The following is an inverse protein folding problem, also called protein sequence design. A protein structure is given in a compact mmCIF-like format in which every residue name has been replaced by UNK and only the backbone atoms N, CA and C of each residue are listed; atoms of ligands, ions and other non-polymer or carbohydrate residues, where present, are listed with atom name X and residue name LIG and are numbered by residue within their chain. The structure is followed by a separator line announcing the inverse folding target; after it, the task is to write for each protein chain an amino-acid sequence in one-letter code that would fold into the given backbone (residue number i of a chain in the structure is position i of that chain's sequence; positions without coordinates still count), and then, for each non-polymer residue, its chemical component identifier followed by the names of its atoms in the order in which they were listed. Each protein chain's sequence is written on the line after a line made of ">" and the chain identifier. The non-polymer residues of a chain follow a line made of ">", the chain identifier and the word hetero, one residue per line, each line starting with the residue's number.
data_IF_262436279242
#
_entry.id   IF_262436279242
#
_cell.length_a   1.000
_cell.length_b   1.000
_cell.length_c   1.000
_cell.angle_alpha   90.00
_cell.angle_beta   90.00
_cell.angle_gamma   90.00
#
_symmetry.space_group_name_H-M   'P 1'
#
loop_
_entity.id
_entity.type
_entity.pdbx_description
1 polymer ?
#
# COMPACT_ATOMS: atom_id res chain seq x y z
N UNK A 1 -11.40 -34.27 10.31
CA UNK A 1 -9.62 -34.33 10.67
C UNK A 1 -9.68 -33.36 11.19
N UNK A 2 -8.26 -33.04 12.38
CA UNK A 2 -8.49 -31.89 13.13
C UNK A 2 -7.47 -30.75 12.39
N UNK A 3 -7.96 -29.66 13.16
CA UNK A 3 -7.41 -28.10 12.91
C UNK A 3 -5.97 -28.37 12.43
N UNK A 4 -4.81 -29.06 13.22
CA UNK A 4 -3.76 -29.64 13.18
C UNK A 4 -3.31 -30.36 11.78
N UNK A 5 -4.44 -31.57 11.98
CA UNK A 5 -4.07 -32.13 10.25
C UNK A 5 -4.24 -31.52 9.15
N UNK A 6 -5.34 -30.88 9.12
CA UNK A 6 -5.93 -29.75 8.06
C UNK A 6 -4.92 -29.09 7.55
N UNK A 7 -3.88 -28.48 8.68
CA UNK A 7 -2.72 -27.39 8.28
C UNK A 7 -1.76 -27.84 7.41
N UNK A 8 -1.40 -29.21 7.80
CA UNK A 8 -0.12 -30.25 7.53
C UNK A 8 -0.88 -30.78 6.05
N UNK A 9 -1.98 -30.89 5.93
CA UNK A 9 -2.37 -31.26 4.73
C UNK A 9 -2.16 -30.07 3.29
N UNK A 10 -2.25 -29.04 3.66
CA UNK A 10 -2.13 -28.03 3.33
C UNK A 10 -1.15 -27.48 2.86
N UNK A 11 -0.03 -27.46 3.70
CA UNK A 11 1.34 -27.44 3.82
C UNK A 11 2.24 -28.44 2.98
N UNK A 12 1.63 -29.89 3.00
CA UNK A 12 2.16 -30.48 1.98
C UNK A 12 1.83 -30.67 0.75
N UNK A 13 0.42 -29.96 0.55
CA UNK A 13 -0.02 -29.71 -1.21
C UNK A 13 0.78 -28.54 -1.61
N UNK A 14 0.96 -27.23 -1.15
CA UNK A 14 1.88 -26.41 -1.44
C UNK A 14 2.53 -26.53 -1.52
N UNK A 15 3.75 -28.02 -0.69
CA UNK A 15 5.12 -28.07 -1.07
C UNK A 15 4.80 -29.19 -2.38
N UNK A 16 3.88 -29.57 -2.84
CA UNK A 16 3.76 -30.19 -3.99
C UNK A 16 3.74 -29.45 -5.07
N UNK A 17 3.21 -28.41 -4.93
CA UNK A 17 2.70 -27.16 -6.42
C UNK A 17 4.20 -26.10 -6.21
N UNK A 18 5.06 -26.71 -4.91
CA UNK A 18 6.26 -25.55 -5.36
C UNK A 18 7.21 -25.05 -6.56
N UNK A 19 7.31 -25.97 -7.66
CA UNK A 19 7.80 -25.98 -8.90
C UNK A 19 7.11 -24.86 -9.51
N UNK A 20 5.47 -25.03 -9.42
CA UNK A 20 4.84 -24.04 -10.30
C UNK A 20 4.78 -22.89 -9.71
N UNK A 21 4.53 -22.72 -8.09
CA UNK A 21 4.53 -21.12 -7.64
C UNK A 21 6.36 -20.44 -7.88
N UNK A 22 7.24 -21.31 -7.78
CA UNK A 22 8.65 -20.66 -7.96
C UNK A 22 8.49 -19.83 -9.49
N UNK A 23 8.28 -21.11 -10.02
CA UNK A 23 7.95 -20.32 -11.71
C UNK A 23 7.40 -18.99 -12.31
N UNK A 24 6.28 -19.11 -11.11
CA UNK A 24 4.97 -18.17 -11.22
C UNK A 24 5.66 -16.95 -10.79
N UNK A 25 6.38 -17.19 -9.51
CA UNK A 25 7.01 -16.07 -9.32
C UNK A 25 8.01 -15.60 -10.05
N UNK A 26 9.10 -16.50 -10.48
CA UNK A 26 10.56 -16.07 -11.60
C UNK A 26 9.46 -15.22 -13.10
N UNK A 27 8.65 -15.88 -13.29
CA UNK A 27 7.68 -15.20 -14.37
C UNK A 27 7.40 -13.97 -13.90
N UNK A 28 6.48 -13.01 -12.85
CA UNK A 28 6.13 -12.30 -12.47
C UNK A 28 7.14 -11.07 -12.46
N UNK A 29 8.45 -11.78 -11.86
CA UNK A 29 9.55 -10.47 -11.53
C UNK A 29 10.29 -10.78 -12.91
N UNK A 30 10.05 -11.00 -14.38
CA UNK A 30 10.85 -11.11 -15.82
C UNK A 30 9.75 -9.72 -16.35
N UNK A 31 8.47 -9.84 -15.74
CA UNK A 31 7.42 -8.88 -16.56
C UNK A 31 6.37 -7.60 -15.31
N UNK A 32 7.74 -7.14 -14.87
CA UNK A 32 7.30 -6.20 -14.41
C UNK A 32 6.21 -5.36 -14.90
N UNK A 33 5.07 -4.66 -14.28
CA UNK A 33 4.01 -3.94 -14.19
C UNK A 33 3.93 -2.79 -13.20
N UNK A 34 3.46 -1.51 -13.60
CA UNK A 34 3.56 -0.32 -12.48
C UNK A 34 1.84 -0.29 -12.27
N UNK A 35 1.72 0.35 -11.23
CA UNK A 35 0.44 -0.05 -10.63
C UNK A 35 -0.86 1.24 -11.54
N UNK A 36 -1.49 0.30 -11.16
CA UNK A 36 -3.01 -0.08 -12.64
C UNK A 36 -2.72 -0.22 -13.92
N UNK A 37 -1.57 -0.36 -13.93
CA UNK A 37 -1.14 -1.25 -15.79
C UNK A 37 -0.16 -2.58 -15.28
N UNK A 38 -1.09 -3.31 -13.85
CA UNK A 38 -1.05 -4.68 -13.81
C UNK A 38 -1.87 -5.60 -14.95
N UNK A 39 -1.99 -5.48 -15.97
CA UNK A 39 -3.30 -6.49 -16.87
C UNK A 39 -2.29 -7.72 -16.76
N UNK A 40 -1.52 -7.73 -16.84
CA UNK A 40 -1.18 -9.24 -17.22
C UNK A 40 -0.93 -9.98 -16.17
N UNK A 41 -0.25 -9.23 -15.30
CA UNK A 41 -0.20 -10.40 -13.61
C UNK A 41 -1.63 -10.20 -13.46
N UNK A 42 -2.34 -9.42 -13.24
CA UNK A 42 -3.90 -9.91 -12.93
C UNK A 42 -4.54 -10.87 -13.46
N UNK A 43 -4.16 -10.69 -15.01
CA UNK A 43 -5.33 -11.59 -16.20
C UNK A 43 -4.19 -13.19 -15.12
N UNK A 44 -2.91 -13.03 -15.19
CA UNK A 44 -2.47 -14.61 -15.22
C UNK A 44 -2.91 -15.41 -13.70
N UNK A 45 -3.26 -14.60 -13.15
CA UNK A 45 -3.21 -15.10 -11.70
C UNK A 45 -5.11 -14.95 -11.56
N UNK A 46 -5.97 -14.33 -12.41
CA UNK A 46 -7.30 -14.56 -11.79
C UNK A 46 -7.03 -15.96 -12.89
N UNK A 47 -6.51 -15.98 -14.12
CA UNK A 47 -6.81 -17.23 -14.82
C UNK A 47 -6.03 -18.99 -13.76
N UNK A 48 -5.68 -18.45 -13.44
CA UNK A 48 -5.29 -19.59 -11.95
C UNK A 48 -5.95 -20.17 -11.14
N UNK A 49 -6.69 -18.98 -10.43
CA UNK A 49 -7.68 -18.79 -9.37
C UNK A 49 -8.57 -19.23 -10.11
N UNK A 50 -9.65 -19.08 -11.25
CA UNK A 50 -10.47 -19.74 -12.22
C UNK A 50 -10.32 -21.38 -12.47
N UNK A 51 -8.98 -21.64 -12.56
CA UNK A 51 -8.86 -22.93 -12.84
C UNK A 51 -8.45 -24.00 -11.18
N UNK A 52 -8.78 -23.42 -10.42
CA UNK A 52 -9.00 -23.93 -8.98
C UNK A 52 -10.78 -23.64 -8.73
N UNK A 53 -11.37 -23.53 -9.62
CA UNK A 53 -13.19 -23.37 -9.71
C UNK A 53 -13.05 -22.19 -8.80
N UNK A 54 -12.75 -21.20 -8.37
CA UNK A 54 -12.90 -20.31 -7.35
C UNK A 54 -13.40 -19.10 -8.70
N UNK A 55 -14.92 -18.54 -7.67
CA UNK A 55 -15.53 -17.19 -8.89
C UNK A 55 -14.67 -16.11 -8.44
N UNK A 56 -13.96 -15.33 -9.57
CA UNK A 56 -13.37 -14.24 -9.98
C UNK A 56 -14.41 -12.97 -10.10
N UNK A 57 -13.87 -11.93 -9.21
CA UNK A 57 -14.67 -10.72 -9.40
C UNK A 57 -13.38 -9.27 -9.65
N UNK A 58 -13.48 -8.30 -10.65
CA UNK A 58 -12.63 -7.77 -11.06
C UNK A 58 -13.19 -6.14 -10.33
N UNK A 59 -11.82 -5.57 -9.42
CA UNK A 59 -12.31 -4.39 -8.92
C UNK A 59 -11.50 -3.20 -9.26
N UNK A 60 -11.24 -1.63 -9.03
CA UNK A 60 -10.20 -1.05 -9.12
C UNK A 60 -9.17 -1.20 -10.56
N UNK A 61 -9.83 -1.52 -11.39
CA UNK A 61 -9.16 -1.35 -12.85
C UNK A 61 -8.46 -3.05 -13.25
N UNK A 62 -7.47 -2.98 -12.40
CA UNK A 62 -6.39 -3.94 -12.04
C UNK A 62 -6.79 -4.91 -11.24
N UNK A 63 -7.39 -4.49 -10.13
CA UNK A 63 -7.08 -5.57 -8.69
C UNK A 63 -8.25 -6.56 -8.78
N UNK A 64 -8.53 -7.42 -8.07
CA UNK A 64 -9.42 -8.89 -8.53
C UNK A 64 -9.60 -9.34 -6.58
N UNK A 65 -10.93 -9.93 -6.88
CA UNK A 65 -11.29 -11.20 -5.63
C UNK A 65 -11.49 -12.31 -5.99
N UNK A 66 -11.31 -12.96 -5.57
CA UNK A 66 -11.93 -14.71 -5.58
C UNK A 66 -12.13 -15.05 -4.52
N UNK A 67 -13.11 -16.05 -4.10
CA UNK A 67 -13.41 -16.22 -2.89
C UNK A 67 -13.50 -17.99 -3.03
N UNK A 68 -12.92 -19.02 -1.72
CA UNK A 68 -13.50 -19.91 -1.46
C UNK A 68 -14.60 -19.92 -0.54
N UNK A 69 -15.78 -20.35 -0.91
CA UNK A 69 -16.65 -20.40 -0.50
C UNK A 69 -16.86 -21.76 -0.02
N UNK A 70 -17.55 -21.80 1.72
CA UNK A 70 -17.45 -23.18 2.21
C UNK A 70 -18.77 -23.48 2.10
N UNK A 71 -19.54 -22.84 1.46
CA UNK A 71 -21.22 -22.71 1.65
C UNK A 71 -21.66 -23.04 3.17
N UNK A 72 -21.10 -23.06 4.28
CA UNK A 72 -21.36 -22.80 5.41
C UNK A 72 -21.27 -21.25 5.93
N UNK A 73 -22.72 -20.64 6.85
CA UNK A 73 -22.15 -19.15 7.13
C UNK A 73 -21.07 -18.97 8.12
N UNK A 74 -20.41 -18.01 8.37
CA UNK A 74 -19.20 -17.80 9.01
C UNK A 74 -18.15 -16.57 8.87
N UNK A 75 -17.48 -16.15 9.28
CA UNK A 75 -16.66 -14.89 8.95
C UNK A 75 -16.00 -15.36 7.74
N UNK A 76 -15.21 -13.84 7.22
CA UNK A 76 -14.74 -13.83 5.79
C UNK A 76 -13.19 -13.29 6.32
N UNK A 77 -12.23 -14.09 6.05
CA UNK A 77 -11.07 -14.22 5.89
C UNK A 77 -10.01 -13.90 4.66
N UNK A 78 -9.96 -12.20 4.72
CA UNK A 78 -8.86 -11.82 3.44
C UNK A 78 -7.61 -12.12 3.52
N UNK A 79 -6.97 -12.76 2.71
CA UNK A 79 -5.54 -13.06 2.17
C UNK A 79 -4.79 -12.00 1.01
N UNK A 80 -4.26 -11.08 1.17
CA UNK A 80 -3.90 -10.39 0.14
C UNK A 80 -2.58 -10.45 -0.15
N UNK A 81 -2.38 -9.97 -1.40
CA UNK A 81 -1.13 -9.94 -2.68
C UNK A 81 -1.14 -8.91 -3.21
N UNK A 82 0.31 -8.24 -3.46
CA UNK A 82 0.11 -6.99 -4.14
C UNK A 82 0.82 -7.52 -5.45
N UNK A 83 0.43 -6.56 -6.36
CA UNK A 83 0.86 -6.76 -7.80
C UNK A 83 2.01 -5.65 -8.85
N UNK A 84 2.05 -4.75 -7.83
CA UNK A 84 2.83 -3.84 -9.09
C UNK A 84 4.15 -3.93 -8.70
N UNK A 85 4.99 -3.42 -9.66
CA UNK A 85 6.17 -3.10 -9.63
C UNK A 85 6.35 -1.56 -9.05
N UNK A 86 7.82 -1.10 -8.77
CA UNK A 86 7.99 0.24 -9.02
C UNK A 86 8.70 0.99 -10.52
N UNK A 87 9.61 2.51 -10.51
CA UNK A 87 10.20 2.53 -11.23
C UNK A 87 11.61 3.02 -10.91
N UNK A 88 12.71 1.86 -11.30
CA UNK A 88 13.99 2.40 -10.78
C UNK A 88 14.98 1.79 -12.13
N UNK A 89 15.58 2.60 -13.04
CA UNK A 89 15.94 2.62 -14.32
C UNK A 89 17.35 2.24 -14.33
N UNK A 90 17.74 2.08 -12.76
CA UNK A 90 19.27 1.76 -12.68
C UNK A 90 19.57 0.51 -11.98
N UNK A 91 17.97 0.03 -11.80
CA UNK A 91 18.43 -1.39 -11.42
C UNK A 91 18.82 -2.26 -12.75
N UNK A 92 19.61 -3.29 -12.61
CA UNK A 92 20.22 -4.43 -13.65
C UNK A 92 18.91 -5.23 -14.11
N UNK A 93 18.06 -5.11 -13.60
CA UNK A 93 17.59 -6.26 -14.07
C UNK A 93 15.66 -5.10 -14.23
N UNK A 94 15.94 -4.14 -14.62
CA UNK A 94 14.73 -2.70 -15.18
C UNK A 94 14.40 -3.56 -16.36
N UNK A 95 12.94 -3.64 -16.28
CA UNK A 95 12.59 -3.53 -18.16
C UNK A 95 13.17 -2.46 -18.70
N UNK A 96 13.92 -2.55 -19.67
CA UNK A 96 14.36 -1.43 -20.94
C UNK A 96 13.83 -0.94 -21.36
N UNK A 97 11.93 -1.01 -21.61
CA UNK A 97 11.11 0.07 -22.34
C UNK A 97 10.84 0.72 -21.05
N UNK A 98 10.21 0.47 -19.97
CA UNK A 98 9.69 1.29 -18.98
C UNK A 98 10.33 1.47 -18.00
N UNK A 99 11.68 0.92 -17.28
CA UNK A 99 12.09 1.55 -16.21
C UNK A 99 11.55 0.77 -15.15
N UNK A 100 10.93 -0.64 -15.17
CA UNK A 100 9.90 -1.12 -13.95
C UNK A 100 10.74 -2.28 -13.71
N UNK A 101 10.59 -2.61 -12.23
CA UNK A 101 11.08 -3.30 -11.54
C UNK A 101 10.27 -4.22 -10.50
N UNK A 102 10.52 -5.11 -9.55
CA UNK A 102 10.00 -5.68 -8.49
C UNK A 102 10.88 -5.42 -7.24
N UNK A 103 11.22 -4.50 -7.38
CA UNK A 103 12.62 -3.85 -6.25
C UNK A 103 12.06 -3.67 -4.77
N UNK A 104 10.75 -3.91 -4.39
CA UNK A 104 9.74 -4.06 -3.39
C UNK A 104 9.70 -5.37 -3.54
N UNK A 105 9.74 -7.00 -4.18
CA UNK A 105 9.45 -8.12 -3.52
C UNK A 105 8.04 -8.28 -3.94
N UNK A 106 6.63 -7.37 -4.75
CA UNK A 106 5.31 -7.56 -4.60
C UNK A 106 4.82 -8.58 -5.24
N UNK A 107 5.72 -9.24 -6.25
CA UNK A 107 5.52 -10.74 -7.58
C UNK A 107 5.79 -11.75 -6.41
N UNK A 108 6.13 -11.35 -5.32
CA UNK A 108 6.29 -12.95 -4.15
C UNK A 108 5.02 -12.56 -4.03
N UNK A 109 4.58 -11.51 -2.93
CA UNK A 109 3.46 -11.48 -2.45
C UNK A 109 2.43 -12.06 -2.92
N UNK A 110 1.79 -11.83 -4.66
CA UNK A 110 0.31 -12.63 -4.99
C UNK A 110 0.66 -13.73 -5.54
N UNK A 111 2.38 -14.01 -5.73
CA UNK A 111 2.40 -15.83 -5.98
C UNK A 111 2.07 -16.39 -4.33
N UNK A 112 2.54 -15.90 -3.42
CA UNK A 112 2.37 -16.36 -1.70
C UNK A 112 0.83 -16.76 -2.14
N UNK A 113 0.10 -15.69 -1.97
CA UNK A 113 -1.64 -15.47 -2.09
C UNK A 113 -2.31 -16.56 -2.86
N UNK A 114 -1.75 -16.78 -3.76
CA UNK A 114 -2.01 -17.79 -4.97
C UNK A 114 -1.57 -19.68 -4.48
N UNK A 115 -0.56 -19.68 -4.33
CA UNK A 115 -0.07 -20.50 -3.62
C UNK A 115 -0.95 -21.04 -2.25
N UNK A 116 -1.17 -20.16 -1.97
CA UNK A 116 -2.22 -20.44 -0.70
C UNK A 116 -3.51 -20.75 -0.55
N UNK A 117 -4.38 -20.22 -1.81
CA UNK A 117 -5.19 -20.40 -2.98
C UNK A 117 -5.02 -22.16 -2.98
N UNK A 118 -4.11 -22.25 -3.67
CA UNK A 118 -3.71 -23.33 -4.41
C UNK A 118 -3.81 -24.87 -3.31
N UNK A 119 -3.03 -24.54 -2.55
CA UNK A 119 -2.81 -25.57 -1.04
C UNK A 119 -4.05 -25.90 -0.29
N UNK A 120 -4.70 -24.82 -0.25
CA UNK A 120 -6.02 -24.74 0.24
C UNK A 120 -6.94 -25.58 -0.27
N UNK A 121 -7.10 -25.71 -1.79
CA UNK A 121 -8.52 -26.15 -2.67
C UNK A 121 -7.89 -27.28 -2.87
N UNK A 122 -6.24 -27.77 -3.05
CA UNK A 122 -6.20 -29.14 -3.27
C UNK A 122 -6.18 -30.11 -1.81
N UNK A 123 -6.02 -29.42 -0.63
CA UNK A 123 -6.32 -30.37 0.20
C UNK A 123 -7.90 -29.93 0.75
N UNK A 124 -8.91 -29.73 -0.21
CA UNK A 124 -10.39 -29.77 0.18
C UNK A 124 -10.57 -29.06 1.37
N UNK A 125 -10.12 -27.62 2.06
CA UNK A 125 -10.37 -27.33 3.16
C UNK A 125 -11.65 -26.44 3.70
N UNK A 126 -12.10 -26.41 2.37
CA UNK A 126 -14.17 -26.07 2.68
C UNK A 126 -14.12 -26.76 3.31
N UNK A 127 -14.22 -28.14 3.36
CA UNK A 127 -15.60 -29.23 4.32
C UNK A 127 -14.84 -29.09 5.43
N UNK A 128 -14.01 -28.54 5.90
CA UNK A 128 -13.54 -28.20 7.35
C UNK A 128 -13.82 -26.61 8.03
N UNK A 129 -14.36 -25.83 6.85
CA UNK A 129 -14.24 -24.53 7.60
C UNK A 129 -15.35 -24.10 7.48
N UNK A 130 -15.85 -22.81 8.08
CA UNK A 130 -17.06 -22.20 7.43
C UNK A 130 -16.79 -20.60 7.17
N UNK A 131 -18.16 -19.98 6.42
CA UNK A 131 -17.73 -18.38 6.03
C UNK A 131 -16.75 -18.85 4.60
N UNK A 132 -15.78 -17.35 4.79
CA UNK A 132 -15.15 -17.67 3.16
C UNK A 132 -13.62 -17.38 3.59
N UNK A 133 -12.42 -17.54 2.44
CA UNK A 133 -11.74 -17.14 2.36
C UNK A 133 -11.58 -16.23 0.98
N UNK A 134 -11.47 -14.95 0.71
CA UNK A 134 -11.49 -14.03 0.21
C UNK A 134 -9.56 -13.82 -0.35
N UNK A 135 -9.32 -14.12 -1.44
CA UNK A 135 -7.95 -14.22 -1.78
C UNK A 135 -8.15 -12.82 -2.94
N UNK A 136 -6.97 -11.74 -2.45
CA UNK A 136 -7.27 -10.31 -3.05
C UNK A 136 -5.90 -9.92 -3.59
N UNK A 137 -6.62 -9.63 -5.03
CA UNK A 137 -5.28 -9.18 -5.77
C UNK A 137 -5.10 -7.52 -5.64
N UNK A 138 -3.86 -7.14 -5.17
CA UNK A 138 -3.84 -5.75 -4.67
C UNK A 138 -3.26 -4.88 -5.72
N UNK A 139 -3.62 -3.77 -6.54
CA UNK A 139 -2.99 -2.95 -7.84
C UNK A 139 -2.31 -1.85 -6.60
N UNK A 140 -1.19 -1.20 -7.12
CA UNK A 140 -0.85 -0.04 -7.11
C UNK A 140 -0.94 0.37 -5.74
N UNK A 141 0.36 -0.11 -5.02
CA UNK A 141 0.62 0.29 -3.54
C UNK A 141 1.50 1.46 -3.48
N UNK A 142 2.56 1.32 -4.41
CA UNK A 142 3.88 2.09 -4.58
C UNK A 142 2.89 3.14 -5.05
N UNK A 143 3.34 4.61 -4.60
CA UNK A 143 2.94 5.93 -4.87
C UNK A 143 3.50 6.58 -5.88
N UNK A 144 3.45 6.10 -7.27
CA UNK A 144 4.51 6.46 -8.40
C UNK A 144 3.50 7.24 -9.57
N UNK A 145 3.49 7.37 -10.31
CA UNK A 145 2.76 8.11 -11.73
C UNK A 145 1.68 8.45 -11.54
N UNK A 146 1.75 9.50 -10.38
CA UNK A 146 0.48 10.36 -10.00
C UNK A 146 -0.23 11.22 -10.93
N UNK A 147 0.22 11.29 -11.96
CA UNK A 147 -0.45 12.29 -12.79
C UNK A 147 -1.33 11.27 -13.84
N UNK A 148 -0.85 9.68 -14.01
CA UNK A 148 -1.82 8.80 -14.47
C UNK A 148 -2.65 8.31 -13.86
N UNK A 149 -2.50 8.43 -12.83
CA UNK A 149 -3.46 7.71 -11.31
C UNK A 149 -4.43 8.67 -11.39
N UNK A 150 -3.70 9.90 -11.24
CA UNK A 150 -5.15 11.05 -11.38
C UNK A 150 -6.01 11.49 -12.18
N UNK A 151 -5.42 11.08 -13.93
CA UNK A 151 -6.14 10.68 -14.83
C UNK A 151 -7.55 9.83 -14.56
N UNK A 152 -6.81 8.49 -14.35
CA UNK A 152 -7.60 7.51 -14.09
C UNK A 152 -8.88 7.97 -13.40
N UNK A 153 -8.65 8.48 -12.15
CA UNK A 153 -9.40 8.98 -11.25
C UNK A 153 -10.82 9.79 -11.68
N UNK A 154 -9.91 10.86 -12.63
CA UNK A 154 -10.71 11.85 -12.95
C UNK A 154 -12.00 12.02 -14.08
N UNK A 155 -11.57 10.69 -14.67
CA UNK A 155 -12.13 10.19 -15.82
C UNK A 155 -13.16 8.16 -15.11
N UNK A 156 -12.76 8.87 -13.32
CA UNK A 156 -13.83 7.38 -12.84
C UNK A 156 -13.84 5.99 -13.29
N UNK A 157 -12.21 5.79 -13.93
CA UNK A 157 -12.12 4.21 -13.90
C UNK A 157 -11.61 3.54 -12.59
N UNK A 158 -10.82 4.72 -11.51
CA UNK A 158 -10.53 4.01 -10.03
C UNK A 158 -11.31 5.27 -9.69
N UNK A 159 -11.57 4.48 -8.14
CA UNK A 159 -11.97 5.85 -6.58
C UNK A 159 -10.89 6.21 -6.05
N UNK A 160 -9.38 5.57 -6.05
CA UNK A 160 -8.68 5.98 -5.43
C UNK A 160 -7.19 6.08 -6.04
N UNK A 161 -6.21 6.93 -6.14
CA UNK A 161 -5.02 6.53 -6.75
C UNK A 161 -3.88 5.54 -5.64
N UNK A 162 -4.54 4.99 -4.91
CA UNK A 162 -3.97 3.80 -4.14
C UNK A 162 -4.74 2.49 -4.16
N UNK A 163 -3.92 1.68 -4.47
CA UNK A 163 -4.59 0.47 -5.17
C UNK A 163 -5.91 -0.49 -3.66
N UNK A 164 -5.22 -0.28 -2.93
CA UNK A 164 -6.16 -0.98 -1.70
C UNK A 164 -7.12 -0.11 -0.86
N UNK A 165 -6.89 1.46 -1.18
CA UNK A 165 -8.29 2.23 -0.76
C UNK A 165 -9.30 2.19 -2.31
N UNK A 166 -8.33 2.32 -3.45
CA UNK A 166 -9.76 1.97 -4.50
C UNK A 166 -9.88 0.80 -4.47
N UNK A 167 -9.62 -0.62 -3.53
CA UNK A 167 -10.54 -1.41 -3.61
C UNK A 167 -11.69 -1.38 -2.86
N UNK A 168 -11.41 -1.00 -0.92
CA UNK A 168 -12.09 -0.48 -0.40
C UNK A 168 -13.51 0.26 -0.96
N UNK A 169 -12.99 1.73 -1.62
CA UNK A 169 -14.05 2.10 -2.09
C UNK A 169 -14.84 1.64 -3.46
N UNK A 170 -14.43 0.14 -4.34
CA UNK A 170 -15.62 -0.26 -5.13
C UNK A 170 -16.23 -1.35 -3.67
N UNK A 171 -16.01 -1.42 -2.96
CA UNK A 171 -16.81 -2.51 -1.86
C UNK A 171 -15.83 -4.06 -2.35
N UNK A 172 -14.66 -4.23 -2.45
CA UNK A 172 -13.81 -5.39 -2.43
C UNK A 172 -13.71 -5.68 -0.78
N UNK A 173 -13.79 -5.21 -0.01
CA UNK A 173 -13.80 -5.45 1.43
C UNK A 173 -15.06 -5.09 2.27
N UNK A 174 -15.91 -4.77 1.99
CA UNK A 174 -17.30 -4.53 2.29
C UNK A 174 -17.94 -6.24 3.67
N UNK A 175 -17.81 -7.27 3.05
CA UNK A 175 -17.85 -8.77 3.87
C UNK A 175 -16.69 -8.93 4.45
N UNK A 176 -15.41 -8.66 4.56
CA UNK A 176 -14.31 -9.41 5.04
C UNK A 176 -14.57 -8.81 6.68
N UNK A 177 -13.75 -9.59 7.44
CA UNK A 177 -13.96 -9.37 8.98
C UNK A 177 -12.48 -9.63 9.36
N UNK A 178 -11.62 -10.07 9.00
CA UNK A 178 -10.15 -9.96 8.96
C UNK A 178 -9.58 -10.39 7.63
N UNK A 179 -8.25 -9.86 7.68
CA UNK A 179 -7.51 -9.33 6.68
C UNK A 179 -5.96 -9.66 7.40
N UNK A 180 -4.92 -10.36 6.50
CA UNK A 180 -3.63 -10.70 6.24
C UNK A 180 -2.99 -10.51 5.20
N UNK A 181 -1.68 -9.95 5.53
CA UNK A 181 -0.89 -9.50 3.85
C UNK A 181 0.58 -9.90 4.76
N UNK A 182 1.35 -10.82 4.09
CA UNK A 182 2.92 -10.80 4.00
C UNK A 182 3.89 -9.90 3.28
N UNK A 183 4.83 -9.73 3.42
CA UNK A 183 5.49 -8.87 2.81
C UNK A 183 6.74 -9.68 3.16
N UNK A 184 7.61 -9.44 1.43
CA UNK A 184 8.39 -9.96 1.59
C UNK A 184 9.93 -8.59 2.61
N UNK A 185 11.15 -9.71 2.89
CA UNK A 185 11.67 -8.01 3.77
C UNK A 185 12.67 -9.02 4.44
N UNK A 186 13.48 -8.11 5.40
CA UNK A 186 14.85 -8.73 5.91
C UNK A 186 14.37 -10.28 6.90
N UNK A 187 13.28 -9.85 7.55
CA UNK A 187 13.08 -10.01 8.79
C UNK A 187 11.57 -10.80 9.47
N UNK A 188 11.32 -11.41 10.19
CA UNK A 188 9.90 -11.96 10.56
C UNK A 188 9.46 -10.75 11.17
N UNK A 189 9.16 -9.39 10.98
CA UNK A 189 8.32 -8.57 11.87
C UNK A 189 6.91 -8.09 11.34
N UNK A 190 6.22 -7.62 11.93
CA UNK A 190 5.00 -6.33 11.67
C UNK A 190 5.88 -5.15 12.14
N UNK A 191 5.35 -4.26 11.50
CA UNK A 191 5.42 -2.99 11.73
C UNK A 191 4.18 -1.41 11.56
N UNK A 192 4.24 -1.36 12.54
CA UNK A 192 2.94 -0.01 12.10
C UNK A 192 4.09 0.93 11.19
N UNK A 193 3.48 1.45 10.47
CA UNK A 193 3.39 2.24 9.70
C UNK A 193 2.89 3.82 9.85
N UNK A 194 3.73 4.73 9.22
CA UNK A 194 3.39 6.06 9.04
C UNK A 194 2.08 6.56 7.77
N UNK A 195 0.75 7.02 8.37
CA UNK A 195 -0.01 7.47 7.43
C UNK A 195 0.87 8.87 6.26
N UNK A 196 0.32 8.90 4.33
CA UNK A 196 0.85 9.79 3.71
C UNK A 196 0.08 10.78 3.29
N UNK A 197 -0.17 11.61 3.36
CA UNK A 197 -0.17 13.05 2.04
C UNK A 197 0.70 13.55 1.20
N UNK A 198 0.21 13.63 0.22
CA UNK A 198 1.13 14.17 -1.09
C UNK A 198 0.58 15.51 -1.73
N UNK A 199 1.24 16.45 -1.55
CA UNK A 199 1.27 17.63 -1.74
C UNK A 199 1.39 18.05 -3.19
N UNK A 200 1.12 18.51 -4.30
CA UNK A 200 1.75 18.90 -4.91
C UNK A 200 1.08 20.60 -5.28
N UNK A 201 2.46 21.59 -5.53
CA UNK A 201 2.23 23.13 -5.59
C UNK A 201 2.97 23.42 -6.30
N UNK A 202 2.22 24.33 -6.88
CA UNK A 202 3.05 25.30 -7.78
C UNK A 202 2.44 26.90 -7.42
N UNK A 203 3.40 27.76 -8.06
CA UNK A 203 3.36 29.02 -7.49
C UNK A 203 2.62 30.21 -8.91
N UNK A 204 2.47 30.91 -9.05
CA UNK A 204 2.63 31.25 -10.26
C UNK A 204 2.39 32.88 -10.42
N UNK A 205 3.54 33.37 -10.74
CA UNK A 205 4.08 34.58 -10.99
C UNK A 205 3.76 35.54 -12.65
N UNK A 206 5.09 36.11 -12.53
CA UNK A 206 4.75 37.05 -13.96
C UNK A 206 6.02 37.11 -14.14
N UNK A 207 6.31 36.47 -15.87
CA UNK A 207 8.16 36.61 -16.17
C UNK A 207 8.37 37.80 -16.61
N UNK A 208 9.89 38.26 -16.72
CA UNK A 208 10.26 39.33 -17.40
C UNK A 208 11.69 39.34 -17.48
N UNK A 209 12.03 40.28 -18.27
CA UNK A 209 13.76 40.31 -18.06
C UNK A 209 14.29 40.59 -16.74
N UNK A 210 15.52 39.61 -16.39
CA UNK A 210 16.11 39.98 -14.97
C UNK A 210 16.80 41.46 -14.93
N UNK A 211 16.60 41.64 -15.85
CA UNK A 211 17.45 42.91 -16.02
C UNK A 211 16.36 44.17 -15.17
N UNK A 212 14.68 44.00 -15.19
CA UNK A 212 13.66 44.53 -15.07
C UNK A 212 12.97 44.12 -14.28
N UNK A 213 13.44 43.40 -13.17
CA UNK A 213 12.69 42.48 -11.92
C UNK A 213 11.81 43.38 -11.53
N UNK A 214 11.52 44.62 -11.65
CA UNK A 214 10.39 45.36 -11.50
C UNK A 214 8.89 45.21 -11.62
N UNK A 215 9.33 44.90 -13.03
CA UNK A 215 8.19 44.20 -14.14
C UNK A 215 7.38 42.66 -14.02
N UNK A 216 7.64 42.53 -12.72
CA UNK A 216 7.66 40.39 -12.67
C UNK A 216 7.66 40.34 -11.61
N UNK A 217 6.89 39.06 -11.34
CA UNK A 217 6.74 38.20 -9.75
C UNK A 217 7.54 37.44 -10.08
N UNK A 218 8.49 36.81 -9.52
CA UNK A 218 9.48 36.04 -9.29
C UNK A 218 8.61 34.88 -8.24
N UNK A 219 8.10 33.91 -9.01
CA UNK A 219 7.74 32.59 -8.51
C UNK A 219 8.64 31.55 -7.63
N UNK A 220 9.85 31.79 -7.97
CA UNK A 220 10.69 31.10 -6.89
C UNK A 220 11.04 31.35 -5.71
N UNK A 221 10.73 33.14 -5.58
CA UNK A 221 10.80 33.85 -4.12
C UNK A 221 9.74 32.98 -3.59
N UNK A 222 8.44 32.58 -3.78
CA UNK A 222 7.50 32.16 -2.91
C UNK A 222 7.47 30.73 -2.79
N UNK A 223 8.19 29.81 -3.61
CA UNK A 223 9.28 28.86 -3.31
C UNK A 223 10.28 28.65 -2.02
N UNK A 224 11.21 29.99 -2.26
CA UNK A 224 11.86 29.52 -1.23
C UNK A 224 11.39 30.12 0.04
N UNK A 225 10.22 31.14 -0.12
CA UNK A 225 9.81 31.05 1.37
C UNK A 225 9.05 29.88 2.33
N UNK A 226 8.41 29.06 1.04
CA UNK A 226 7.73 28.18 1.86
C UNK A 226 8.25 26.85 2.38
N UNK A 227 9.57 26.53 1.53
CA UNK A 227 10.45 25.90 2.07
C UNK A 227 10.95 26.09 3.49
N UNK A 228 10.69 27.55 3.78
CA UNK A 228 11.89 28.03 5.41
C UNK A 228 10.26 27.59 5.76
N UNK A 229 9.27 28.17 5.64
CA UNK A 229 7.81 28.20 6.50
C UNK A 229 7.85 26.14 6.95
N UNK A 230 7.84 25.41 5.68
CA UNK A 230 8.09 23.86 5.89
C UNK A 230 9.25 23.89 7.18
N UNK A 231 10.39 24.58 6.91
CA UNK A 231 11.94 24.16 7.90
C UNK A 231 11.19 24.27 9.07
N UNK A 232 10.68 25.72 9.36
CA UNK A 232 10.16 25.96 10.77
C UNK A 232 9.03 25.60 11.37
N UNK A 233 8.64 24.70 10.54
CA UNK A 233 7.10 23.73 10.81
C UNK A 233 7.66 22.69 11.68
N UNK A 234 8.41 22.15 11.35
CA UNK A 234 9.02 21.17 12.45
C UNK A 234 9.33 20.60 13.17
N UNK A 235 9.52 22.17 14.06
CA UNK A 235 9.61 22.42 15.30
C UNK A 235 8.60 22.31 16.17
N UNK A 236 7.26 22.03 15.81
CA UNK A 236 6.13 21.85 16.48
C UNK A 236 5.56 21.01 16.81
N UNK A 237 6.47 19.62 16.42
CA UNK A 237 6.20 18.60 16.48
C UNK A 237 7.04 17.45 17.59
N UNK A 238 6.62 17.30 18.33
CA UNK A 238 7.38 16.66 19.65
C UNK A 238 8.10 14.96 19.10
N UNK A 239 9.23 15.17 19.59
CA UNK A 239 9.88 13.88 19.46
C UNK A 239 9.48 12.41 19.46
N UNK A 240 8.45 12.44 20.11
CA UNK A 240 7.99 11.20 20.33
C UNK A 240 6.71 11.00 19.13
N UNK A 241 6.61 12.11 18.37
CA UNK A 241 5.85 11.77 17.33
C UNK A 241 6.47 11.64 16.14
N UNK A 242 5.89 10.72 15.15
CA UNK A 242 6.54 10.23 13.84
C UNK A 242 6.52 11.46 13.17
N UNK A 243 6.71 11.83 12.93
CA UNK A 243 6.37 13.33 11.41
C UNK A 243 7.28 13.04 10.55
N UNK A 244 7.41 13.07 9.22
CA UNK A 244 8.29 13.63 8.08
C UNK A 244 7.95 14.19 7.42
N UNK A 245 8.44 15.15 6.59
CA UNK A 245 8.19 15.90 5.66
C UNK A 245 8.84 16.04 4.82
N UNK A 246 9.26 15.78 3.47
CA UNK A 246 10.54 15.47 2.32
C UNK A 246 9.70 15.85 1.68
N UNK A 247 10.40 16.60 0.49
CA UNK A 247 10.13 17.32 -0.43
C UNK A 247 11.12 17.39 -1.71
N UNK A 248 10.74 17.48 -3.27
CA UNK A 248 11.38 17.92 -4.29
C UNK A 248 11.51 19.41 -4.47
N UNK A 249 12.08 19.65 -5.65
CA UNK A 249 11.54 20.81 -6.41
C UNK A 249 11.72 20.29 -7.79
N UNK A 250 10.15 20.32 -8.30
CA UNK A 250 10.24 20.04 -10.06
C UNK A 250 9.92 20.69 -10.79
N UNK A 251 10.28 22.17 -11.01
CA UNK A 251 10.07 23.40 -11.56
C UNK A 251 10.62 24.73 -10.81
N UNK A 252 11.53 25.28 -11.19
CA UNK A 252 12.33 26.64 -10.80
C UNK A 252 12.78 27.62 -11.46
N UNK A 253 12.34 27.30 -13.02
CA UNK A 253 13.03 28.80 -13.71
C UNK A 253 13.53 27.97 -14.98
N UNK A 254 13.61 28.92 -16.02
CA UNK A 254 14.63 28.32 -17.15
C UNK A 254 15.37 28.46 -18.14
N UNK A 255 15.85 30.14 -17.65
CA UNK A 255 16.72 30.87 -17.72
C UNK A 255 17.62 31.48 -16.77
N UNK A 256 18.44 32.26 -16.74
CA UNK A 256 18.40 33.35 -15.74
C UNK A 256 18.98 34.39 -16.14
N UNK A 257 18.57 34.40 -17.09
CA UNK A 257 18.45 35.76 -17.42
C UNK A 257 16.91 36.64 -17.51
N UNK A 258 15.71 35.42 -17.20
CA UNK A 258 14.44 35.05 -17.31
C UNK A 258 14.21 35.23 -15.57
N UNK A 259 13.06 36.33 -15.13
CA UNK A 259 12.21 35.80 -13.56
C UNK A 259 10.88 35.12 -14.03
N UNK A 260 11.32 33.77 -13.22
CA UNK A 260 10.21 32.89 -13.03
C UNK A 260 9.39 33.16 -13.24
N UNK A 261 8.20 32.91 -14.01
CA UNK A 261 6.27 32.79 -14.08
C UNK A 261 6.13 31.68 -13.52
N UNK A 262 6.74 30.87 -13.02
CA UNK A 262 6.28 29.60 -12.25
C UNK A 262 7.00 28.78 -11.30
N UNK A 263 6.85 28.29 -10.38
CA UNK A 263 8.10 27.39 -9.73
C UNK A 263 6.81 26.52 -9.02
N UNK A 264 7.13 25.22 -9.20
CA UNK A 264 6.73 24.00 -8.41
C UNK A 264 7.63 23.03 -7.80
N UNK A 265 6.77 22.26 -6.80
CA UNK A 265 7.52 21.59 -6.13
C UNK A 265 6.56 20.15 -5.43
N UNK A 266 6.77 19.16 -5.16
CA UNK A 266 5.78 18.18 -4.49
C UNK A 266 6.81 17.51 -3.07
N UNK A 267 5.53 17.30 -2.20
CA UNK A 267 5.77 17.31 -0.94
C UNK A 267 4.91 16.04 -0.52
N UNK A 268 5.84 14.83 0.23
CA UNK A 268 5.40 13.65 0.83
C UNK A 268 5.52 14.18 2.45
N UNK A 269 4.33 13.89 3.51
CA UNK A 269 4.06 14.70 4.57
C UNK A 269 3.64 13.17 5.14
N UNK A 270 4.36 12.49 5.96
CA UNK A 270 4.13 11.39 7.21
C UNK A 270 3.70 11.94 8.31
N UNK A 271 2.81 10.79 9.21
CA UNK A 271 2.59 11.23 10.42
C UNK A 271 1.95 9.68 10.86
N UNK A 272 2.47 9.11 12.13
CA UNK A 272 1.32 8.05 12.53
C UNK A 272 0.58 7.96 12.93
N UNK A 273 -0.36 9.11 13.22
CA UNK A 273 -1.52 9.43 13.71
C UNK A 273 -2.72 10.21 12.54
N UNK A 274 -3.87 9.66 12.24
CA UNK A 274 -4.62 10.30 11.34
C UNK A 274 -4.40 11.84 11.99
N UNK A 275 -5.16 11.85 13.11
CA UNK A 275 -5.33 13.40 13.65
C UNK A 275 -4.29 14.40 13.41
N UNK A 276 -2.57 13.64 13.86
CA UNK A 276 -1.52 14.28 13.49
C UNK A 276 -1.15 14.56 11.67
N UNK A 277 -1.61 13.66 10.64
CA UNK A 277 -1.48 14.24 9.66
C UNK A 277 -2.52 15.05 9.06
N UNK A 278 -3.38 15.27 9.10
CA UNK A 278 -4.49 15.78 9.40
C UNK A 278 -4.23 17.63 9.45
N UNK A 279 -3.63 17.34 10.88
CA UNK A 279 -3.10 18.43 10.86
C UNK A 279 -1.98 19.16 10.40
N UNK A 280 -0.81 18.43 10.81
CA UNK A 280 0.00 18.51 9.56
C UNK A 280 -0.30 19.24 8.42
N UNK A 281 -1.11 18.47 7.48
CA UNK A 281 -1.91 19.08 5.94
C UNK A 281 -1.91 20.06 6.07
N UNK A 282 -2.90 20.80 7.11
CA UNK A 282 -3.48 21.81 7.46
C UNK A 282 -2.05 23.14 7.30
N UNK A 283 -1.58 22.58 8.48
CA UNK A 283 -0.33 23.67 8.98
C UNK A 283 0.31 24.06 7.17
N UNK A 284 0.72 22.71 6.41
CA UNK A 284 1.21 22.46 5.29
C UNK A 284 0.74 24.00 4.40
N UNK A 285 -0.96 23.47 3.58
CA UNK A 285 -1.54 24.32 3.51
C UNK A 285 -1.49 25.64 3.59
N UNK A 286 -1.48 26.40 5.05
CA UNK A 286 -1.43 27.75 5.36
C UNK A 286 0.20 28.20 5.28
N UNK A 287 0.98 27.28 5.04
CA UNK A 287 2.38 27.91 4.57
C UNK A 287 2.47 28.60 3.26
N UNK A 288 1.97 27.68 2.59
CA UNK A 288 1.93 27.94 1.14
C UNK A 288 1.38 29.16 0.84
N UNK A 289 -0.05 28.94 1.52
CA UNK A 289 -0.70 30.45 1.20
C UNK A 289 0.13 31.81 1.60
N UNK A 290 0.50 31.71 3.08
CA UNK A 290 1.15 32.75 3.69
C UNK A 290 2.77 33.47 2.37
N UNK A 291 3.03 32.21 2.02
CA UNK A 291 4.17 32.14 0.95
C UNK A 291 4.11 33.07 -0.15
N UNK A 292 3.03 32.50 -0.94
CA UNK A 292 2.58 33.35 -2.15
C UNK A 292 1.78 34.39 -1.93
N UNK A 293 0.87 34.79 -0.98
CA UNK A 293 1.04 36.20 -0.38
C UNK A 293 1.59 37.31 -0.18
N UNK A 294 2.72 36.94 0.59
CA UNK A 294 4.03 37.41 0.96
C UNK A 294 4.83 37.43 -0.57
N UNK A 295 4.89 36.56 -1.59
CA UNK A 295 5.74 36.56 -3.27
C UNK A 295 4.80 37.77 -4.08
N UNK A 296 3.56 38.30 -3.13
CA UNK A 296 2.29 38.18 -4.51
C UNK A 296 2.26 37.11 -5.59
N UNK A 297 2.34 36.16 -5.37
CA UNK A 297 1.72 34.74 -6.38
C UNK A 297 0.69 34.60 -6.50
N UNK A 298 0.22 33.70 -7.37
CA UNK A 298 -1.11 32.97 -6.82
C UNK A 298 -0.73 31.22 -6.63
N UNK A 299 -1.50 30.92 -6.11
CA UNK A 299 -0.96 29.67 -5.82
C UNK A 299 -2.49 28.47 -6.37
N UNK A 300 -1.28 27.10 -6.92
CA UNK A 300 -2.01 26.47 -6.81
C UNK A 300 -1.38 25.17 -6.11
N UNK A 301 -2.26 24.41 -5.10
CA UNK A 301 -2.26 23.31 -4.61
C UNK A 301 -3.27 22.35 -4.19
N UNK A 302 -2.91 20.94 -4.79
CA UNK A 302 -3.50 19.72 -4.63
C UNK A 302 -2.95 18.86 -3.66
N UNK A 303 -3.82 18.17 -2.67
CA UNK A 303 -3.39 17.37 -1.59
C UNK A 303 -4.40 16.27 -1.96
N UNK A 304 -3.34 14.57 -2.01
CA UNK A 304 -4.08 13.78 -2.21
C UNK A 304 -3.56 12.61 -1.25
N UNK A 305 -4.53 12.17 -0.85
CA UNK A 305 -4.15 11.67 0.49
C UNK A 305 -3.39 10.22 -0.21
N UNK A 306 -2.27 9.80 0.33
CA UNK A 306 -2.02 8.50 -0.08
C UNK A 306 -2.43 7.56 0.81
N UNK A 307 -1.43 6.82 1.74
CA UNK A 307 -1.90 5.59 2.41
C UNK A 307 -2.14 6.26 4.26
N UNK A 308 -3.33 5.43 4.66
CA UNK A 308 -3.48 6.09 6.35
C UNK A 308 -2.31 5.34 7.16
N UNK A 309 -2.27 5.53 8.75
CA UNK A 309 -1.48 5.38 9.43
C UNK A 309 -1.97 4.01 9.77
N UNK A 310 -0.93 2.39 9.28
CA UNK A 310 -0.82 0.83 9.70
C UNK A 310 -0.90 0.83 11.15
N UNK A 311 -1.70 -0.19 11.38
CA UNK A 311 -1.78 -0.17 13.35
C UNK A 311 -1.97 -1.91 13.29
N UNK A 312 -1.32 -2.97 12.90
CA UNK A 312 -0.90 -4.15 13.17
C UNK A 312 -2.44 -4.46 14.06
N UNK A 313 -3.36 -5.36 13.85
CA UNK A 313 -4.01 -6.37 14.98
C UNK A 313 -2.91 -6.80 15.76
N UNK A 314 -2.63 -6.70 17.19
CA UNK A 314 -1.61 -7.55 17.97
C UNK A 314 -2.06 -8.94 18.11
N UNK A 315 -3.61 -9.22 18.37
CA UNK A 315 -4.26 -10.79 18.26
C UNK A 315 -3.75 -11.19 17.11
N UNK A 316 -4.09 -10.90 15.69
CA UNK A 316 -4.13 -11.74 14.61
C UNK A 316 -2.47 -11.58 13.98
N UNK A 317 -1.76 -10.93 14.38
CA UNK A 317 -0.02 -11.01 14.33
C UNK A 317 0.58 -12.11 14.98
N UNK A 318 -0.28 -12.19 16.14
CA UNK A 318 0.05 -13.43 17.40
C UNK A 318 0.28 -14.81 16.36
N UNK A 319 -1.34 -15.17 16.12
CA UNK A 319 -1.51 -15.78 15.43
C UNK A 319 -0.57 -16.20 14.26
N UNK A 320 -0.20 -14.72 13.47
CA UNK A 320 1.13 -14.91 12.29
C UNK A 320 1.94 -15.76 13.07
N UNK A 321 2.67 -15.48 14.01
CA UNK A 321 3.89 -16.16 14.62
C UNK A 321 3.92 -16.91 15.27
N UNK A 322 2.76 -17.95 15.64
CA UNK A 322 2.18 -18.93 16.05
C UNK A 322 2.50 -19.88 14.84
N UNK A 323 1.80 -19.70 14.02
CA UNK A 323 1.67 -20.34 12.75
C UNK A 323 2.76 -20.33 12.02
N UNK A 324 3.80 -19.46 12.32
CA UNK A 324 5.60 -19.61 11.15
C UNK A 324 6.12 -20.60 12.60
N UNK A 325 5.60 -20.63 13.96
CA UNK A 325 6.34 -21.48 14.93
C UNK A 325 5.89 -22.92 15.11
N UNK A 326 4.82 -23.04 14.11
CA UNK A 326 4.72 -24.33 14.16
C UNK A 326 5.23 -25.07 12.96
N UNK A 327 5.33 -24.24 11.96
CA UNK A 327 6.44 -24.80 10.87
C UNK A 327 7.73 -24.40 11.17
N UNK A 328 8.46 -23.58 11.68
CA UNK A 328 9.86 -23.75 11.80
C UNK A 328 10.13 -23.72 13.30
N UNK A 329 9.64 -24.53 14.76
CA UNK A 329 10.03 -25.20 15.50
C UNK A 329 11.69 -24.57 16.33
N UNK A 330 11.49 -23.45 16.88
CA UNK A 330 12.89 -23.18 17.61
C UNK A 330 13.61 -22.24 16.56
N UNK A 331 12.67 -21.32 15.79
CA UNK A 331 13.11 -20.00 15.22
C UNK A 331 12.20 -18.93 16.31
N UNK A 332 12.68 -18.17 16.47
CA UNK A 332 12.57 -17.22 17.57
C UNK A 332 11.89 -15.90 16.46
N UNK A 333 10.73 -15.42 17.21
CA UNK A 333 9.83 -14.75 16.25
C UNK A 333 9.72 -13.78 17.09
N UNK A 334 10.10 -12.86 16.81
CA UNK A 334 9.71 -11.17 17.30
C UNK A 334 8.50 -10.86 17.13
N UNK A 335 7.70 -11.35 18.70
CA UNK A 335 5.99 -10.74 18.65
C UNK A 335 5.51 -9.07 19.01
N UNK A 336 6.65 -8.47 19.05
CA UNK A 336 7.03 -6.97 19.01
C UNK A 336 6.66 -6.42 17.51
N UNK A 337 5.29 -5.38 17.72
CA UNK A 337 5.07 -4.87 16.67
C UNK A 337 6.06 -3.42 16.60
N UNK A 338 7.18 -3.13 15.66
CA UNK A 338 7.82 -2.17 15.41
C UNK A 338 6.95 -0.83 15.15
N UNK A 339 7.77 0.13 15.20
CA UNK A 339 7.36 1.71 14.35
C UNK A 339 8.43 1.79 13.12
N UNK A 340 8.03 1.91 12.28
CA UNK A 340 8.52 2.16 10.81
C UNK A 340 8.11 3.63 10.68
N UNK A 341 8.85 4.53 9.72
CA UNK A 341 8.19 5.77 9.25
C UNK A 341 8.46 5.35 7.67
N UNK A 342 8.01 4.28 7.37
CA UNK A 342 7.51 3.83 6.01
C UNK A 342 6.02 3.88 5.66
N UNK A 343 5.67 3.66 4.79
CA UNK A 343 3.93 3.69 4.74
C UNK A 343 3.89 2.70 3.57
N UNK A 344 2.57 1.90 4.11
CA UNK A 344 1.59 1.28 3.08
C UNK A 344 0.34 1.19 3.25
N UNK A 345 -0.63 1.12 1.79
CA UNK A 345 -1.78 1.31 1.94
C UNK A 345 -2.23 0.23 2.31
N UNK A 346 -1.93 -0.87 3.38
CA UNK A 346 -2.66 -1.96 4.17
C UNK A 346 -2.98 -1.16 5.63
N UNK A 347 -2.83 0.23 5.95
CA UNK A 347 -3.15 1.44 7.18
C UNK A 347 -4.46 1.50 5.82
N UNK A 348 -5.03 1.53 5.32
CA UNK A 348 -6.54 1.58 5.04
C UNK A 348 -7.00 0.73 4.92
N UNK A 349 -6.75 -0.79 4.98
CA UNK A 349 -7.31 -1.79 5.43
C UNK A 349 -7.51 -1.57 6.66
N UNK A 350 -6.96 -1.35 7.73
CA UNK A 350 -6.21 -1.39 8.94
C UNK A 350 -7.29 -0.39 9.75
N UNK A 351 -7.64 0.66 8.86
CA UNK A 351 -8.83 1.41 9.33
C UNK A 351 -10.47 0.48 9.21
N UNK A 352 -10.35 -0.17 8.79
CA UNK A 352 -12.25 -0.79 8.02
C UNK A 352 -12.07 -2.25 9.31
N UNK A 353 -10.62 -2.63 9.17
CA UNK A 353 -10.94 -4.38 10.01
C UNK A 353 -9.77 -4.92 10.54
N UNK A 354 -9.52 -5.60 11.39
CA UNK A 354 -8.55 -6.07 12.08
C UNK A 354 -7.79 -6.29 10.95
N UNK A 355 -6.26 -6.32 10.77
CA UNK A 355 -5.73 -6.53 9.99
C UNK A 355 -4.24 -6.66 10.58
N UNK A 356 -3.21 -7.66 9.63
CA UNK A 356 -1.91 -7.90 9.71
C UNK A 356 -0.98 -7.39 8.55
N UNK A 357 0.11 -6.53 8.39
CA UNK A 357 0.97 -6.51 7.11
C UNK A 357 2.30 -7.09 8.16
N UNK A 358 2.84 -8.43 8.16
CA UNK A 358 3.69 -8.77 8.63
C UNK A 358 4.67 -9.12 7.42
N UNK A 359 6.07 -9.47 8.10
CA UNK A 359 7.36 -9.76 7.59
C UNK A 359 7.62 -11.09 7.29
N UNK A 360 8.47 -11.23 6.21
CA UNK A 360 8.62 -12.55 5.52
C UNK A 360 10.45 -12.50 5.36
N UNK A 361 11.66 -12.84 5.83
CA UNK A 361 12.72 -13.33 4.98
C UNK A 361 12.68 -13.46 3.77
N UNK A 362 13.53 -13.18 3.17
CA UNK A 362 13.69 -13.57 1.77
C UNK A 362 14.63 -12.34 0.79
N UNK A 363 14.66 -11.59 1.19
CA UNK A 363 15.66 -10.63 0.42
C UNK A 363 16.93 -9.90 0.74
N UNK A 364 17.53 -9.66 -0.10
CA UNK A 364 19.12 -8.84 0.14
C UNK A 364 19.47 -7.71 -0.75
N UNK A 365 20.17 -6.42 -0.31
CA UNK A 365 20.38 -5.47 -0.34
C UNK A 365 19.23 -4.00 -0.22
N UNK A 366 18.90 -2.52 -0.76
CA UNK A 366 18.07 -1.99 -0.42
C UNK A 366 16.76 -2.27 -0.51
N UNK A 367 15.98 -1.86 0.34
CA UNK A 367 14.34 -1.67 -0.56
C UNK A 367 14.66 -0.35 -1.73
N UNK A 368 13.95 -0.87 -2.76
CA UNK A 368 13.98 -0.12 -4.42
C UNK A 368 15.28 0.41 -4.46
N UNK A 369 16.47 -0.21 -3.98
CA UNK A 369 17.55 -0.19 -4.34
C UNK A 369 17.93 -0.43 -5.89
N UNK A 370 19.00 -0.35 -6.04
CA UNK A 370 19.54 -1.10 -7.26
C UNK A 370 20.57 -2.49 -7.21
N UNK A 371 20.36 -2.61 -6.00
CA UNK A 371 21.33 -3.51 -5.37
C UNK A 371 19.90 -4.92 -4.80
N UNK A 372 18.72 -4.60 -5.04
CA UNK A 372 17.57 -5.08 -4.46
C UNK A 372 17.65 -6.44 -5.56
N UNK A 373 17.72 -7.98 -4.38
CA UNK A 373 17.24 -9.11 -4.86
C UNK A 373 16.40 -9.72 -3.96
N UNK A 374 15.62 -10.96 -4.86
CA UNK A 374 15.52 -11.74 -3.95
C UNK A 374 16.14 -12.64 -3.95
N UNK A 375 17.13 -13.03 -2.80
CA UNK A 375 18.10 -14.42 -2.29
C UNK A 375 17.38 -15.54 -1.78
N UNK A 376 15.99 -15.45 -1.31
CA UNK A 376 15.47 -16.70 -0.82
C UNK A 376 13.76 -16.89 -1.70
N UNK A 377 13.37 -17.36 -2.50
CA UNK A 377 12.34 -17.23 -3.41
C UNK A 377 11.35 -18.42 -2.66
N UNK A 378 12.03 -18.96 -2.19
CA UNK A 378 11.23 -20.51 -1.00
C UNK A 378 10.23 -19.72 0.07
N UNK A 379 11.83 -19.30 0.45
CA UNK A 379 10.89 -18.45 1.60
C UNK A 379 10.02 -17.53 1.53
N UNK A 380 10.25 -16.54 0.64
CA UNK A 380 8.93 -15.74 0.27
C UNK A 380 7.80 -16.04 -0.18
N UNK A 381 8.15 -17.35 -1.08
CA UNK A 381 6.69 -17.47 -1.77
C UNK A 381 6.14 -18.42 -0.78
N UNK A 382 6.87 -19.65 -0.42
CA UNK A 382 6.10 -20.83 0.42
C UNK A 382 6.08 -20.74 2.00
N UNK A 383 6.70 -20.17 2.37
CA UNK A 383 6.42 -20.05 3.60
C UNK A 383 5.31 -18.88 4.09
N UNK A 384 5.54 -18.15 3.11
CA UNK A 384 4.26 -17.04 3.58
C UNK A 384 3.17 -17.42 3.00
N UNK A 385 2.73 -18.56 2.19
CA UNK A 385 1.39 -19.09 1.76
C UNK A 385 1.06 -19.89 2.83
N UNK A 386 1.70 -20.91 3.56
CA UNK A 386 1.92 -21.57 4.48
C UNK A 386 1.25 -20.78 5.76
N UNK A 387 1.90 -19.67 6.14
CA UNK A 387 1.57 -19.10 6.93
C UNK A 387 0.14 -18.19 6.86
N UNK A 388 0.27 -17.52 5.69
CA UNK A 388 -1.47 -17.54 5.58
C UNK A 388 -2.53 -18.24 5.00
N UNK A 389 -2.26 -19.33 4.62
CA UNK A 389 -3.06 -20.31 4.77
C UNK A 389 -3.42 -21.00 6.55
N UNK A 390 -2.38 -21.02 7.55
CA UNK A 390 -2.54 -21.59 8.29
C UNK A 390 -3.59 -20.46 9.61
N UNK A 391 -3.59 -19.14 9.18
CA UNK A 391 -4.10 -18.13 9.67
C UNK A 391 -5.48 -18.35 9.41
N UNK A 392 -5.99 -18.25 7.66
CA UNK A 392 -7.17 -18.67 7.40
C UNK A 392 -7.89 -20.01 8.04
N UNK A 393 -7.10 -20.73 8.33
CA UNK A 393 -7.58 -22.21 8.89
C UNK A 393 -7.90 -21.81 10.16
N UNK A 394 -6.72 -21.03 11.21
CA UNK A 394 -7.32 -20.94 12.89
C UNK A 394 -8.42 -19.66 12.66
N UNK A 395 -9.12 -19.11 11.52
CA UNK A 395 -9.85 -18.03 11.67
C UNK A 395 -11.30 -18.57 11.64
N UNK A 396 -11.40 -19.68 10.96
CA UNK A 396 -12.39 -20.50 10.05
C UNK A 396 -12.67 -21.64 10.12
N UNK A 397 -11.71 -22.77 10.71
CA UNK A 397 -12.25 -24.03 11.62
C UNK A 397 -13.04 -24.24 12.43
N UNK A 398 -14.03 -25.45 12.21
CA UNK A 398 -15.29 -25.88 12.60
C UNK A 398 -16.47 -24.67 12.72
N UNK A 399 -16.61 -24.28 13.41
CA UNK A 399 -17.46 -22.96 13.58
C UNK A 399 -17.19 -21.65 13.39
N UNK A 400 -15.89 -21.66 12.92
CA UNK A 400 -15.45 -20.61 13.16
C UNK A 400 -15.54 -19.22 13.89
N UNK A 401 -15.12 -19.87 15.63
CA UNK A 401 -15.37 -19.00 16.56
C UNK A 401 -14.55 -17.97 16.68
N UNK A 402 -13.19 -18.06 16.63
CA UNK A 402 -11.95 -16.80 16.30
C UNK A 402 -12.43 -15.74 15.10
N UNK A 403 -12.70 -16.05 14.26
CA UNK A 403 -12.75 -15.35 12.86
C UNK A 403 -14.54 -14.77 12.96
N UNK A 404 -15.27 -15.41 13.76
CA UNK A 404 -17.04 -14.32 14.79
C UNK A 404 -16.19 -13.61 15.85
N UNK A 405 -14.96 -14.22 16.21
CA UNK A 405 -14.16 -12.76 17.62
C UNK A 405 -13.84 -11.57 16.64
N UNK A 406 -13.25 -11.45 15.48
CA UNK A 406 -12.80 -10.52 14.56
C UNK A 406 -13.64 -9.87 14.33
N UNK A 407 -14.88 -10.53 13.78
CA UNK A 407 -16.21 -9.75 12.55
C UNK A 407 -16.58 -8.81 14.03
N UNK A 408 -16.60 -9.26 15.60
CA UNK A 408 -17.49 -8.59 16.32
C UNK A 408 -16.58 -7.52 16.21
N UNK A 409 -14.84 -7.50 16.41
CA UNK A 409 -13.88 -6.57 16.94
C UNK A 409 -14.07 -5.36 15.84
N UNK A 410 -14.08 -5.88 14.08
CA UNK A 410 -14.46 -5.11 13.23
C UNK A 410 -15.35 -3.70 13.60
N UNK A 411 -17.00 -4.47 13.88
CA UNK A 411 -17.89 -3.60 14.17
C UNK A 411 -18.09 -2.43 15.62
N UNK A 412 -16.88 -2.92 16.41
CA UNK A 412 -16.93 -2.28 17.37
C UNK A 412 -15.65 -1.13 17.57
N UNK A 413 -14.14 -1.78 17.20
CA UNK A 413 -13.21 -0.83 17.08
C UNK A 413 -12.72 -0.05 15.72
N UNK A 414 -13.25 -0.88 14.30
CA UNK A 414 -12.92 -0.35 13.31
C UNK A 414 -14.41 0.81 12.86
N UNK A 415 -14.22 1.43 11.50
CA UNK A 415 -14.98 2.44 10.73
C UNK A 415 -15.42 1.53 9.92
N UNK A 416 -16.92 2.38 9.38
CA UNK A 416 -17.51 1.85 8.18
C UNK A 416 -16.53 2.47 7.01
N UNK A 417 -17.25 2.05 5.98
CA UNK A 417 -16.66 2.46 4.69
C UNK A 417 -16.89 3.93 3.88
N UNK A 418 -17.91 3.90 4.43
CA UNK A 418 -18.49 5.44 4.38
C UNK A 418 -17.89 6.11 5.60
N UNK A 419 -17.66 6.32 7.03
CA UNK A 419 -16.86 7.09 7.27
C UNK A 419 -15.12 7.06 7.01
N UNK A 420 -14.61 6.20 6.56
CA UNK A 420 -13.21 5.94 5.63
C UNK A 420 -13.49 6.78 4.57
N UNK A 421 -14.08 6.58 3.67
CA UNK A 421 -14.73 8.11 2.47
C UNK A 421 -14.70 8.72 2.98
N UNK A 422 -15.00 9.78 4.02
CA UNK A 422 -15.17 10.74 4.75
C UNK A 422 -13.77 11.36 4.98
N UNK A 423 -13.21 10.38 5.65
CA UNK A 423 -11.57 10.93 6.17
C UNK A 423 -10.96 10.98 5.17
N UNK A 424 -10.88 9.93 3.81
CA UNK A 424 -9.79 10.70 2.91
C UNK A 424 -10.26 11.58 2.24
N UNK A 425 -11.47 12.33 1.76
CA UNK A 425 -11.92 13.50 1.49
C UNK A 425 -11.60 14.23 2.24
N UNK A 426 -11.48 14.57 3.73
CA UNK A 426 -10.92 15.81 4.29
C UNK A 426 -9.30 15.56 4.36
N UNK A 427 -8.91 14.81 3.85
CA UNK A 427 -7.36 15.10 3.12
C UNK A 427 -6.90 15.22 1.48
N UNK A 428 -8.06 15.63 0.95
CA UNK A 428 -8.22 15.84 -0.30
C UNK A 428 -8.38 17.19 -0.61
N UNK A 429 -7.43 17.95 -1.20
CA UNK A 429 -7.99 19.79 -1.53
C UNK A 429 -7.95 19.74 -2.90
N UNK A 430 -7.90 21.29 -3.39
CA UNK A 430 -7.54 21.41 -4.33
C UNK A 430 -7.78 23.39 -3.82
N UNK A 431 -6.75 24.07 -4.11
CA UNK A 431 -6.84 25.07 -3.79
C UNK A 431 -6.28 25.88 -4.86
N UNK A 432 -6.79 27.01 -5.67
CA UNK A 432 -6.49 27.80 -6.22
C UNK A 432 -6.39 29.19 -5.85
N UNK A 433 -5.70 29.95 -5.79
CA UNK A 433 -5.91 31.48 -5.55
C UNK A 433 -4.74 32.37 -6.72
N UNK A 434 -5.67 33.15 -6.91
CA UNK A 434 -4.85 34.38 -7.55
C UNK A 434 -4.05 35.54 -6.79
N UNK A 435 -3.27 35.85 -7.73
CA UNK A 435 -2.20 36.81 -6.89
C UNK A 435 -3.30 38.05 -6.60
N UNK A 436 -2.93 38.33 -5.59
CA UNK A 436 -3.91 39.79 -5.07
C UNK A 436 -2.91 40.94 -5.35
N UNK A 437 -3.48 41.75 -6.37
CA UNK A 437 -2.88 43.24 -6.45
C UNK A 437 -2.76 43.85 -5.47
#
# INVERSE_FOLDING_TARGET
>A
MTCNQLKREIHAAIDHRAPEILALAEDLWHHPETGFREFRTSRLIREKLTALGLPVREYALTGFRADLDTGREGPVCGLLGEMDALLNPNHPEADPETGAVHACGHHTHIAAMTAAAMGLCDAGAAAHLCGKIAFIGCPAEESIELDYRTGLQTSGQIAATSGKAALILAGAFDDVDAAVMLHVGEDRRAMDSSGVVLKCVTFRGQSCHAASPQNGVNATDALALARHAIALLRERYSNESMVRIHGIITRSGEAVNIIPGSASMEYMLRADRFELLADLSRRFDRAMRGAALAAGCGLELRSLPGAQPMRNDPELYRMCCDACGELYPGLDFVREIYRNPGSTDMGDVGCILPAVHGGVPGVEGTCHGADFRIADLKTACLESAKVLASVAVDLLYGNGETGRRFARKKQEEHMSVERYRQLRERLTSLIRENAED
#
